data_IF_110300999157
#
_entry.id   IF_110300999157
#
_cell.length_a   1.000
_cell.length_b   1.000
_cell.length_c   1.000
_cell.angle_alpha   90.00
_cell.angle_beta   90.00
_cell.angle_gamma   90.00
#
_symmetry.space_group_name_H-M   'P 1'
#
loop_
_entity.id
_entity.type
_entity.pdbx_description
1 polymer ?
#
# COMPACT_ATOMS: atom_id res chain seq x y z
N UNK A 1 6.51 6.78 29.53
CA UNK A 1 6.81 5.63 28.33
C UNK A 1 6.06 6.81 26.55
N UNK A 2 4.96 6.70 26.39
CA UNK A 2 4.43 6.73 25.06
C UNK A 2 4.84 7.95 24.69
N UNK A 3 4.63 9.06 25.46
CA UNK A 3 5.04 10.25 25.24
C UNK A 3 6.66 10.95 24.63
N UNK A 4 7.66 9.89 25.31
CA UNK A 4 9.01 9.80 25.70
C UNK A 4 9.29 9.11 24.05
N UNK A 5 8.32 7.87 23.82
CA UNK A 5 8.44 7.06 22.73
C UNK A 5 8.38 8.13 21.13
N UNK A 6 7.60 9.09 21.32
CA UNK A 6 7.00 10.28 20.26
C UNK A 6 8.67 11.42 20.26
N UNK A 7 8.96 11.66 21.11
CA UNK A 7 10.30 12.22 20.95
C UNK A 7 11.42 11.95 20.40
N UNK A 8 11.91 10.16 20.90
CA UNK A 8 12.82 9.63 20.40
C UNK A 8 12.81 9.56 18.86
N UNK A 9 11.53 9.23 18.78
CA UNK A 9 10.53 8.86 17.10
C UNK A 9 10.92 10.09 16.20
N UNK A 10 10.72 11.43 16.60
CA UNK A 10 11.05 12.33 16.02
C UNK A 10 12.27 13.14 15.77
N UNK A 11 12.78 13.04 16.82
CA UNK A 11 14.39 13.00 16.70
C UNK A 11 14.84 12.19 15.82
N UNK A 12 14.71 10.18 16.09
CA UNK A 12 15.36 9.45 14.58
C UNK A 12 15.05 9.89 13.44
N UNK A 13 13.76 10.36 13.30
CA UNK A 13 13.38 10.91 11.81
C UNK A 13 14.15 11.73 11.20
N UNK A 14 13.97 12.82 12.24
CA UNK A 14 14.94 13.88 12.38
C UNK A 14 16.41 13.91 11.39
N UNK A 15 17.28 12.60 12.02
CA UNK A 15 18.48 12.23 11.14
C UNK A 15 18.45 11.22 10.19
N UNK A 16 17.53 10.71 10.30
CA UNK A 16 17.65 9.52 8.97
C UNK A 16 17.63 10.39 7.41
N UNK A 17 18.74 10.20 6.71
CA UNK A 17 18.96 10.36 5.29
C UNK A 17 17.66 10.08 4.41
N UNK A 18 18.16 11.07 3.08
CA UNK A 18 16.81 11.40 2.23
C UNK A 18 16.95 10.15 1.69
N UNK A 19 18.22 9.50 1.38
CA UNK A 19 18.58 8.56 0.89
C UNK A 19 17.83 6.79 0.80
N UNK A 20 16.68 7.00 1.73
CA UNK A 20 15.92 5.76 2.44
C UNK A 20 14.75 5.67 1.35
N UNK A 21 14.72 4.25 1.26
CA UNK A 21 14.09 3.35 0.46
C UNK A 21 12.88 4.27 -0.62
N UNK A 22 12.58 4.89 -1.04
CA UNK A 22 11.43 5.21 -1.62
C UNK A 22 10.05 4.39 -2.09
N UNK A 23 10.27 3.01 -1.97
CA UNK A 23 9.36 2.67 -1.79
C UNK A 23 8.69 1.69 -1.04
N UNK A 24 9.13 2.38 0.88
CA UNK A 24 8.54 1.85 1.66
C UNK A 24 7.42 3.14 2.05
N UNK A 25 6.28 2.73 1.88
CA UNK A 25 5.03 3.64 1.70
C UNK A 25 4.51 3.86 3.24
N UNK A 26 4.85 2.82 4.21
CA UNK A 26 4.31 2.70 5.84
C UNK A 26 4.99 3.74 6.50
N UNK A 27 4.31 3.95 7.61
CA UNK A 27 4.86 5.11 8.93
C UNK A 27 5.55 6.59 8.26
N UNK A 28 5.77 7.13 7.21
CA UNK A 28 5.84 7.74 6.66
C UNK A 28 5.40 9.16 6.82
N UNK A 29 5.75 10.44 6.71
CA UNK A 29 4.55 11.30 6.06
C UNK A 29 4.06 11.52 4.92
N UNK A 30 3.21 11.57 4.61
CA UNK A 30 2.69 11.72 3.28
C UNK A 30 2.82 11.05 2.62
N UNK A 31 2.75 9.61 2.61
CA UNK A 31 3.00 8.41 2.03
C UNK A 31 1.63 7.50 2.80
N UNK A 32 1.06 6.84 1.57
CA UNK A 32 -0.15 6.36 2.25
C UNK A 32 -0.68 4.76 1.47
N UNK A 33 -1.45 3.99 1.68
CA UNK A 33 -1.74 2.92 0.67
C UNK A 33 -2.09 3.25 -0.58
N UNK A 34 -2.81 4.37 -0.71
CA UNK A 34 -2.81 4.55 -2.02
C UNK A 34 -1.74 4.83 -3.16
N UNK A 35 -0.93 5.50 -2.59
CA UNK A 35 0.82 5.95 -3.12
C UNK A 35 0.98 4.59 -3.47
N UNK A 36 1.31 4.00 -2.33
CA UNK A 36 1.95 1.87 -3.11
C UNK A 36 1.05 1.47 -3.77
N UNK A 37 -0.43 1.48 -3.54
CA UNK A 37 -0.84 1.06 -5.05
C UNK A 37 -0.77 1.84 -6.47
N UNK A 38 -1.34 3.08 -6.31
CA UNK A 38 -0.87 3.74 -7.42
C UNK A 38 0.12 3.90 -7.87
N UNK A 39 1.62 3.74 -7.60
CA UNK A 39 2.93 3.76 -7.89
C UNK A 39 2.99 1.70 -8.17
N UNK A 40 2.54 1.17 -7.49
CA UNK A 40 2.54 -0.29 -8.17
C UNK A 40 1.69 -0.21 -9.52
N UNK A 41 0.66 -0.27 -9.36
CA UNK A 41 -0.44 -0.30 -11.25
C UNK A 41 0.15 0.59 -12.05
N UNK A 42 0.41 2.11 -11.95
CA UNK A 42 1.31 2.54 -12.55
C UNK A 42 2.45 2.51 -13.40
N UNK A 43 3.56 1.67 -12.59
CA UNK A 43 4.46 0.89 -13.03
C UNK A 43 4.21 -0.28 -13.78
N UNK A 44 3.48 -1.06 -13.47
CA UNK A 44 2.92 -2.36 -13.90
C UNK A 44 2.00 -2.17 -15.64
N UNK A 45 0.89 -0.73 -15.28
CA UNK A 45 0.44 -0.43 -16.55
C UNK A 45 1.22 0.12 -17.58
N UNK A 46 2.18 1.20 -17.46
CA UNK A 46 3.15 1.43 -18.19
C UNK A 46 3.61 0.42 -18.78
N UNK A 47 4.25 -0.33 -18.39
CA UNK A 47 5.67 -1.80 -19.05
C UNK A 47 4.29 -2.46 -20.11
N UNK A 48 2.92 -2.22 -19.20
CA UNK A 48 2.04 -3.53 -20.29
C UNK A 48 1.62 -2.72 -21.27
N UNK A 49 2.06 -1.62 -21.39
CA UNK A 49 1.41 -0.40 -22.71
C UNK A 49 2.91 -1.03 -23.94
N UNK A 50 3.79 -1.22 -23.54
CA UNK A 50 4.99 -1.93 -24.91
C UNK A 50 4.45 -3.53 -25.21
N UNK A 51 5.21 -3.77 -26.36
CA UNK A 51 4.53 -4.97 -26.92
C UNK A 51 5.73 -6.26 -26.58
N UNK A 52 5.18 -7.02 -26.56
CA UNK A 52 5.77 -8.79 -25.87
C UNK A 52 5.93 -8.27 -24.09
N UNK A 53 5.14 -7.74 -23.88
CA UNK A 53 5.44 -7.67 -22.35
C UNK A 53 4.28 -8.30 -21.38
N UNK A 54 4.68 -8.69 -20.20
CA UNK A 54 4.06 -9.56 -19.04
C UNK A 54 4.22 -8.37 -17.46
N UNK A 55 3.79 -8.98 -16.66
CA UNK A 55 3.87 -8.59 -15.00
C UNK A 55 3.77 -9.31 -14.52
N UNK A 56 4.41 -9.98 -13.39
CA UNK A 56 4.73 -10.57 -12.17
C UNK A 56 4.10 -9.87 -10.79
N UNK A 57 3.60 -9.94 -10.00
CA UNK A 57 3.54 -9.71 -8.89
C UNK A 57 3.25 -11.24 -7.95
N UNK A 58 4.37 -10.65 -6.94
CA UNK A 58 4.74 -11.89 -5.90
C UNK A 58 3.80 -10.99 -4.65
N UNK A 59 3.00 -11.29 -3.83
CA UNK A 59 2.46 -10.95 -2.39
C UNK A 59 3.05 -11.65 -1.77
N UNK A 60 4.10 -11.10 -0.51
CA UNK A 60 4.85 -11.73 0.60
C UNK A 60 3.60 -11.09 1.88
N UNK A 61 3.58 -12.51 2.46
CA UNK A 61 3.38 -13.04 3.75
C UNK A 61 4.33 -12.96 4.80
N UNK A 62 4.97 -12.28 5.84
CA UNK A 62 5.50 -13.18 6.89
C UNK A 62 4.40 -13.29 7.99
N UNK A 63 5.58 -14.61 8.52
CA UNK A 63 5.32 -14.90 9.83
C UNK A 63 5.40 -14.38 11.07
N UNK A 64 4.38 -13.25 11.42
CA UNK A 64 4.99 -12.48 12.77
C UNK A 64 6.12 -11.42 12.01
N UNK A 65 5.95 -10.78 11.34
CA UNK A 65 6.75 -9.64 11.24
C UNK A 65 7.69 -8.53 12.42
N UNK A 66 6.66 -8.50 12.85
CA UNK A 66 7.27 -7.15 14.12
C UNK A 66 7.76 -8.60 15.09
N UNK A 67 7.16 -9.35 15.07
CA UNK A 67 7.71 -10.41 16.43
C UNK A 67 9.41 -10.81 16.15
N UNK A 68 9.74 -11.41 14.77
CA UNK A 68 10.76 -11.20 14.48
C UNK A 68 12.57 -10.37 14.40
N UNK A 69 12.12 -9.54 14.40
CA UNK A 69 12.93 -8.69 14.92
C UNK A 69 14.09 -8.88 15.72
N UNK A 70 15.53 -8.87 15.29
CA UNK A 70 16.29 -8.88 15.89
C UNK A 70 17.21 -7.85 16.07
N UNK A 71 17.23 -7.62 18.22
CA UNK A 71 17.36 -6.32 17.91
C UNK A 71 18.91 -5.78 18.00
N UNK A 72 20.03 -6.68 17.35
CA UNK A 72 21.32 -6.62 17.16
C UNK A 72 21.48 -6.37 16.29
N UNK A 73 20.86 -6.90 14.99
CA UNK A 73 20.52 -7.04 13.46
C UNK A 73 20.10 -5.44 13.13
N UNK A 74 19.31 -4.89 13.94
CA UNK A 74 18.86 -3.42 13.90
C UNK A 74 19.69 -2.41 13.75
N UNK A 75 20.58 -2.47 15.23
CA UNK A 75 21.41 -1.67 15.32
C UNK A 75 22.24 -1.39 14.69
N UNK A 76 22.98 -2.56 13.82
CA UNK A 76 24.05 -2.36 12.84
C UNK A 76 23.42 -1.64 12.11
N UNK A 77 22.18 -1.61 11.34
CA UNK A 77 21.53 -1.31 10.42
C UNK A 77 21.28 0.62 10.70
N UNK A 78 20.46 0.46 11.91
CA UNK A 78 20.98 2.17 12.38
C UNK A 78 21.80 2.84 12.35
N UNK A 79 23.14 2.33 12.84
CA UNK A 79 24.45 3.22 12.66
C UNK A 79 24.85 3.19 11.17
N UNK A 80 24.43 2.10 10.44
CA UNK A 80 24.31 2.34 8.82
C UNK A 80 23.83 3.25 8.37
N UNK A 81 22.46 3.84 8.84
CA UNK A 81 21.70 4.75 8.84
C UNK A 81 22.20 6.22 9.00
N UNK A 82 23.24 6.23 10.01
CA UNK A 82 23.94 7.46 10.35
C UNK A 82 23.15 7.87 11.82
N UNK A 83 22.70 7.04 12.85
CA UNK A 83 22.02 6.86 13.60
C UNK A 83 23.27 7.20 15.24
N UNK A 84 23.53 8.08 15.92
CA UNK A 84 24.69 7.98 17.07
C UNK A 84 24.53 6.83 18.04
N UNK A 85 25.71 6.12 17.87
CA UNK A 85 25.87 5.01 18.77
C UNK A 85 24.95 5.07 20.13
N UNK A 86 25.04 6.28 20.98
CA UNK A 86 24.29 5.79 22.10
C UNK A 86 22.51 6.02 21.95
N UNK A 87 21.98 6.55 20.86
CA UNK A 87 20.71 6.10 20.25
C UNK A 87 20.24 5.24 20.07
N UNK A 88 21.51 3.94 19.59
CA UNK A 88 21.13 3.09 19.22
C UNK A 88 20.95 1.91 19.99
N UNK A 89 22.27 2.08 21.28
CA UNK A 89 22.33 1.74 22.37
C UNK A 89 21.00 1.30 23.25
N UNK A 90 20.43 2.46 23.37
CA UNK A 90 19.53 2.98 24.04
C UNK A 90 18.14 2.05 23.22
N UNK A 91 18.11 1.98 21.84
CA UNK A 91 17.06 1.50 20.88
C UNK A 91 17.25 -0.19 21.33
N UNK A 92 18.74 -0.57 21.61
CA UNK A 92 18.72 -2.22 21.99
C UNK A 92 18.24 -2.23 23.18
N UNK A 93 18.64 -1.64 24.29
CA UNK A 93 18.31 -2.06 25.87
C UNK A 93 16.57 -1.63 25.75
N UNK A 94 15.87 -0.94 24.98
CA UNK A 94 14.47 -0.85 24.99
C UNK A 94 13.47 -1.66 24.00
N UNK A 95 14.61 -2.42 23.41
CA UNK A 95 14.41 -3.84 22.95
C UNK A 95 14.50 -5.13 23.51
N UNK A 96 15.11 -5.54 24.66
CA UNK A 96 15.89 -6.31 24.74
C UNK A 96 15.83 -6.59 26.58
N UNK A 97 15.92 -7.51 27.20
CA UNK A 97 15.57 -7.73 28.59
C UNK A 97 13.96 -7.62 28.82
N UNK A 98 12.84 -7.69 27.95
CA UNK A 98 11.63 -6.57 28.66
C UNK A 98 10.38 -8.39 29.12
N UNK A 99 10.52 -7.92 30.55
CA UNK A 99 9.34 -8.79 30.88
C UNK A 99 8.03 -8.66 30.22
N UNK A 100 7.46 -9.40 30.23
CA UNK A 100 5.65 -9.46 29.79
C UNK A 100 5.35 -10.50 30.91
N UNK A 101 4.38 -10.14 31.23
CA UNK A 101 3.05 -11.13 31.41
C UNK A 101 1.70 -10.45 30.96
N UNK A 102 0.46 -11.45 31.58
CA UNK A 102 -0.73 -11.80 30.61
C UNK A 102 -1.57 -11.64 31.96
N UNK A 103 -2.51 -10.54 32.39
CA UNK A 103 -3.17 -10.63 33.57
C UNK A 103 -5.00 -11.16 32.36
N UNK A 104 -5.54 -11.54 33.36
CA UNK A 104 -7.06 -12.49 33.10
C UNK A 104 -7.82 -12.14 34.14
N UNK A 105 -8.50 -10.71 34.67
CA UNK A 105 -8.74 -10.32 35.79
C UNK A 105 -8.20 -9.97 36.43
N UNK A 106 -7.89 -10.41 37.95
CA UNK A 106 -7.07 -10.61 38.88
C UNK A 106 -5.56 -11.98 39.10
N UNK A 107 -5.78 -12.91 37.90
CA UNK A 107 -4.45 -13.70 37.55
C UNK A 107 -3.75 -13.16 36.63
N UNK A 108 -2.34 -13.57 37.04
CA UNK A 108 -1.10 -13.17 36.39
C UNK A 108 -0.30 -14.19 36.33
N UNK A 109 0.31 -14.21 34.68
CA UNK A 109 0.98 -14.98 34.34
C UNK A 109 2.51 -14.99 35.10
N UNK A 110 3.52 -16.28 35.24
CA UNK A 110 4.80 -15.95 35.33
C UNK A 110 5.45 -15.05 34.23
N UNK A 111 5.93 -13.91 34.48
CA UNK A 111 6.88 -12.97 33.57
C UNK A 111 7.76 -14.21 32.22
N UNK A 112 7.21 -13.72 31.65
CA UNK A 112 8.60 -14.00 29.94
C UNK A 112 9.39 -13.15 29.28
N UNK A 113 10.99 -13.32 29.60
CA UNK A 113 11.76 -12.47 28.94
C UNK A 113 11.49 -12.32 27.77
N UNK A 114 11.25 -11.09 27.00
CA UNK A 114 11.48 -10.70 25.23
C UNK A 114 13.05 -10.00 24.89
N UNK A 115 13.64 -11.04 24.31
CA UNK A 115 14.52 -10.33 23.53
C UNK A 115 14.44 -10.18 22.13
N UNK A 116 13.73 -10.82 21.73
CA UNK A 116 13.05 -10.32 20.03
C UNK A 116 11.94 -9.77 19.42
N UNK A 117 11.90 -9.13 18.78
CA UNK A 117 10.55 -8.19 18.11
C UNK A 117 10.63 -7.16 18.48
N UNK A 118 9.58 -6.17 18.33
CA UNK A 118 9.18 -5.23 18.65
C UNK A 118 7.54 -5.29 18.88
N UNK A 119 7.68 -4.74 20.50
CA UNK A 119 6.28 -4.54 20.78
C UNK A 119 4.87 -3.93 20.12
N UNK A 120 3.68 -4.95 19.87
CA UNK A 120 3.11 -4.20 19.66
C UNK A 120 2.31 -3.34 20.46
N UNK A 121 1.91 -1.80 19.89
CA UNK A 121 1.15 -1.19 20.18
C UNK A 121 2.36 0.54 21.31
N UNK A 122 3.33 0.11 20.73
CA UNK A 122 4.37 0.64 20.87
C UNK A 122 4.31 1.63 20.05
N UNK A 123 4.78 2.59 20.22
CA UNK A 123 5.14 4.24 18.94
C UNK A 123 5.67 4.18 18.18
N UNK A 124 6.64 3.45 18.82
CA UNK A 124 8.17 3.66 18.05
C UNK A 124 8.45 2.47 17.21
N UNK A 125 7.95 1.37 18.13
CA UNK A 125 7.81 -0.56 16.78
C UNK A 125 7.52 0.06 15.40
N UNK A 126 6.78 0.77 14.82
CA UNK A 126 6.39 0.63 13.63
C UNK A 126 7.60 1.74 12.35
N UNK A 127 7.94 2.05 13.11
CA UNK A 127 9.38 3.23 12.44
C UNK A 127 10.48 2.09 12.67
N UNK A 128 10.73 1.56 13.75
CA UNK A 128 12.00 0.85 13.95
C UNK A 128 11.40 -0.96 13.12
N UNK A 129 10.74 -0.79 12.60
CA UNK A 129 10.71 -2.23 11.66
C UNK A 129 10.79 -1.58 9.94
N UNK A 130 10.36 -0.30 10.01
CA UNK A 130 10.23 0.25 8.29
C UNK A 130 12.14 0.39 8.38
N UNK A 131 12.50 0.77 9.69
CA UNK A 131 14.29 0.65 9.68
C UNK A 131 14.96 -0.59 9.29
N UNK A 132 14.29 -1.50 9.88
CA UNK A 132 14.85 -2.82 9.97
C UNK A 132 14.87 -3.31 8.40
N UNK A 133 13.74 -2.93 7.30
CA UNK A 133 13.75 -3.44 6.23
C UNK A 133 13.89 -2.18 5.07
N UNK A 134 14.90 -1.15 5.32
CA UNK A 134 15.08 -0.60 4.53
C UNK A 134 16.23 -1.02 3.73
N UNK A 135 17.03 -2.14 3.88
CA UNK A 135 17.78 -2.59 2.74
C UNK A 135 17.25 -3.19 1.80
N UNK A 136 15.78 -3.89 2.31
CA UNK A 136 15.05 -4.61 0.93
C UNK A 136 14.83 -3.76 -0.03
N UNK A 137 15.25 -4.02 -0.91
CA UNK A 137 15.16 -2.81 -1.93
C UNK A 137 15.70 -3.75 -3.65
N UNK A 138 15.08 -3.20 -4.31
CA UNK A 138 15.28 -4.55 -5.94
C UNK A 138 16.67 -4.19 -6.16
N UNK A 139 17.27 -5.43 -6.60
CA UNK A 139 18.85 -5.50 -7.12
C UNK A 139 18.51 -5.36 -9.00
N UNK A 140 17.40 -5.54 -9.65
CA UNK A 140 17.03 -5.29 -10.74
C UNK A 140 16.42 -4.00 -11.18
N UNK A 141 16.56 -3.25 -12.25
CA UNK A 141 15.99 -2.22 -12.67
C UNK A 141 14.39 -2.62 -13.35
N UNK A 142 14.56 -3.60 -13.77
CA UNK A 142 13.22 -4.56 -14.00
C UNK A 142 12.06 -4.94 -13.20
N UNK A 143 12.30 -5.08 -11.66
CA UNK A 143 12.04 -5.15 -10.53
C UNK A 143 11.53 -4.27 -9.67
N UNK A 144 10.85 -4.32 -9.13
CA UNK A 144 10.55 -2.67 -7.52
C UNK A 144 9.98 -3.75 -6.25
N UNK A 145 10.48 -3.28 -5.14
CA UNK A 145 10.40 -3.78 -4.13
C UNK A 145 9.26 -2.70 -3.30
N UNK A 146 7.81 -2.69 -3.41
CA UNK A 146 6.93 -2.10 -2.56
C UNK A 146 6.57 -2.43 -1.04
N UNK A 147 7.01 -1.80 -0.17
CA UNK A 147 6.63 -1.79 1.04
C UNK A 147 5.73 -1.10 1.64
N UNK A 148 4.68 -1.97 2.54
CA UNK A 148 3.47 -0.65 3.26
C UNK A 148 3.54 -1.99 5.02
N UNK A 149 4.49 -1.56 5.40
CA UNK A 149 4.42 -2.23 6.80
C UNK A 149 5.12 -3.17 6.37
N UNK A 150 4.40 -4.91 6.77
CA UNK A 150 4.75 -6.08 6.84
C UNK A 150 4.38 -6.56 5.58
N UNK A 151 3.22 -5.83 4.88
CA UNK A 151 3.00 -5.82 3.00
C UNK A 151 4.32 -5.76 2.31
N UNK A 152 4.81 -6.56 1.81
CA UNK A 152 5.79 -6.82 0.94
C UNK A 152 5.36 -6.80 -0.82
N UNK A 153 5.56 -6.71 -1.72
CA UNK A 153 5.07 -6.81 -2.80
C UNK A 153 6.38 -6.80 -3.62
N UNK A 154 7.04 -7.88 -4.68
CA UNK A 154 7.57 -7.72 -5.33
C UNK A 154 6.60 -7.93 -6.75
N UNK A 155 7.22 -6.69 -7.15
CA UNK A 155 6.39 -6.46 -8.95
C UNK A 155 8.04 -6.64 -10.19
N UNK A 156 7.78 -8.05 -10.92
CA UNK A 156 8.33 -8.30 -12.14
C UNK A 156 7.88 -7.49 -13.53
N UNK A 157 8.85 -6.67 -14.38
CA UNK A 157 8.80 -5.90 -15.34
C UNK A 157 8.93 -7.27 -16.57
N UNK A 158 8.31 -8.09 -16.94
CA UNK A 158 8.54 -8.82 -17.99
C UNK A 158 8.78 -8.67 -19.74
N UNK A 159 10.71 -8.74 -20.17
CA UNK A 159 10.27 -8.77 -21.89
C UNK A 159 10.91 -9.75 -22.21
N UNK A 160 9.77 -10.03 -22.79
CA UNK A 160 10.15 -11.33 -23.99
C UNK A 160 10.33 -12.43 -23.64
N UNK A 161 9.62 -12.78 -22.47
CA UNK A 161 9.63 -14.27 -21.46
C UNK A 161 10.85 -14.09 -21.11
N UNK A 162 12.06 -13.00 -20.75
CA UNK A 162 12.67 -13.14 -20.00
C UNK A 162 12.62 -13.09 -18.52
N UNK A 163 12.41 -13.95 -17.86
CA UNK A 163 12.36 -13.73 -16.45
C UNK A 163 13.53 -14.29 -15.09
N UNK A 164 14.58 -13.46 -15.71
CA UNK A 164 15.81 -14.26 -15.21
C UNK A 164 16.05 -13.07 -14.35
N UNK A 165 15.84 -12.04 -14.21
CA UNK A 165 15.99 -10.66 -13.11
C UNK A 165 15.10 -10.68 -12.04
N UNK A 166 13.69 -11.22 -12.51
CA UNK A 166 12.85 -11.87 -11.31
C UNK A 166 12.66 -13.04 -10.73
N UNK A 167 13.03 -13.97 -11.05
CA UNK A 167 13.51 -14.78 -10.21
C UNK A 167 14.98 -14.86 -9.45
N UNK A 168 15.52 -14.30 -9.77
CA UNK A 168 16.87 -14.05 -9.17
C UNK A 168 16.47 -13.00 -8.09
N UNK A 169 15.56 -12.30 -7.89
CA UNK A 169 15.10 -11.14 -7.35
C UNK A 169 14.42 -11.97 -5.87
N UNK A 170 13.66 -12.39 -6.49
CA UNK A 170 12.83 -13.56 -5.69
C UNK A 170 13.65 -14.37 -4.72
N UNK A 171 14.67 -14.89 -4.94
CA UNK A 171 15.73 -15.86 -4.59
C UNK A 171 16.59 -14.94 -3.56
N UNK A 172 17.14 -14.10 -3.85
CA UNK A 172 17.70 -12.79 -2.94
C UNK A 172 16.89 -12.28 -2.21
N UNK A 173 15.67 -12.19 -2.52
CA UNK A 173 14.70 -11.83 -1.16
C UNK A 173 14.74 -13.16 0.15
N UNK A 174 14.65 -14.21 -0.56
CA UNK A 174 14.52 -15.62 -0.03
C UNK A 174 15.42 -15.80 1.37
N UNK A 175 16.88 -15.21 0.49
CA UNK A 175 18.29 -15.13 1.66
C UNK A 175 18.08 -14.29 2.44
N UNK A 176 17.75 -13.25 2.15
CA UNK A 176 18.19 -11.52 2.54
C UNK A 176 16.71 -12.03 3.92
N UNK A 177 15.78 -12.55 3.69
CA UNK A 177 14.49 -13.12 4.43
C UNK A 177 15.32 -14.02 5.94
N UNK A 178 16.02 -15.05 4.86
CA UNK A 178 16.82 -15.69 6.09
C UNK A 178 17.89 -15.27 7.50
N UNK A 179 18.49 -14.41 6.18
CA UNK A 179 19.76 -13.56 7.03
C UNK A 179 18.73 -12.23 7.88
N UNK A 180 17.83 -12.09 7.67
CA UNK A 180 17.24 -11.24 8.22
C UNK A 180 15.97 -11.48 9.80
N UNK A 181 15.90 -12.97 9.71
CA UNK A 181 15.34 -13.63 10.86
C UNK A 181 13.42 -13.62 10.17
N UNK A 182 13.26 -12.75 9.14
CA UNK A 182 12.15 -12.78 8.67
C UNK A 182 11.64 -13.96 7.54
N UNK A 183 10.60 -14.79 8.84
CA UNK A 183 9.85 -16.09 8.44
C UNK A 183 8.65 -15.95 7.10
N UNK A 184 9.10 -16.39 5.93
CA UNK A 184 8.25 -16.25 4.61
C UNK A 184 7.10 -17.31 5.09
N UNK A 185 6.31 -16.92 4.91
CA UNK A 185 4.58 -17.58 5.11
C UNK A 185 4.52 -18.26 3.49
N UNK A 186 4.88 -19.52 3.25
CA UNK A 186 4.97 -19.45 0.97
C UNK A 186 3.94 -19.70 1.43
N UNK A 187 2.41 -20.64 2.13
CA UNK A 187 1.22 -21.08 1.88
C UNK A 187 0.48 -19.59 1.70
N UNK A 188 1.00 -18.51 2.44
CA UNK A 188 -0.08 -17.12 2.58
C UNK A 188 0.56 -16.07 1.06
N UNK A 189 2.10 -16.55 0.94
CA UNK A 189 2.41 -16.10 -0.82
C UNK A 189 1.52 -16.09 -1.31
N UNK A 190 1.46 -14.86 -2.27
CA UNK A 190 0.77 -15.84 -3.50
C UNK A 190 1.25 -14.97 -4.48
N UNK A 191 1.67 -15.43 -5.84
CA UNK A 191 1.76 -15.32 -7.12
C UNK A 191 0.35 -14.53 -7.90
N UNK A 192 0.58 -13.60 -8.56
CA UNK A 192 -0.10 -12.78 -9.50
C UNK A 192 0.38 -12.91 -11.28
N UNK A 193 -0.13 -13.25 -12.31
CA UNK A 193 0.34 -12.81 -13.68
C UNK A 193 -0.37 -12.12 -14.68
N UNK A 194 -0.07 -10.66 -14.35
CA UNK A 194 -0.75 -9.79 -15.52
C UNK A 194 0.12 -9.98 -16.79
N UNK A 195 -0.69 -10.91 -18.16
CA UNK A 195 -0.35 -11.29 -19.27
C UNK A 195 -1.61 -10.60 -20.29
N UNK A 196 -1.27 -9.92 -21.40
CA UNK A 196 -2.34 -9.37 -22.28
C UNK A 196 -2.57 -9.89 -23.66
N UNK A 197 -0.99 -10.68 -23.52
CA UNK A 197 -0.81 -10.85 -25.07
C UNK A 197 -1.62 -11.98 -25.57
N UNK A 198 -1.77 -12.37 -27.01
CA UNK A 198 -2.76 -13.25 -27.65
C UNK A 198 -2.05 -14.39 -27.70
N UNK A 199 -0.68 -14.80 -27.36
CA UNK A 199 -0.18 -16.25 -27.56
C UNK A 199 0.53 -15.81 -26.03
N UNK A 200 0.11 -16.47 -25.04
CA UNK A 200 0.76 -16.99 -24.13
C UNK A 200 1.84 -17.85 -23.95
N UNK A 201 2.80 -18.00 -23.46
CA UNK A 201 3.37 -19.22 -23.14
C UNK A 201 3.01 -19.41 -22.06
N UNK A 202 3.54 -20.90 -21.40
CA UNK A 202 3.29 -21.37 -19.84
C UNK A 202 4.39 -21.02 -19.34
N UNK A 203 3.86 -20.29 -18.16
CA UNK A 203 4.31 -19.56 -17.11
C UNK A 203 4.91 -20.29 -15.85
N UNK A 204 6.34 -20.61 -15.90
CA UNK A 204 6.31 -22.13 -15.41
C UNK A 204 6.72 -21.31 -13.59
N UNK A 205 5.94 -22.28 -12.77
CA UNK A 205 5.98 -21.96 -11.45
C UNK A 205 7.39 -21.22 -10.75
N UNK A 206 7.02 -20.51 -9.31
CA UNK A 206 7.82 -19.69 -8.65
C UNK A 206 8.05 -20.44 -7.36
N UNK A 207 8.89 -20.95 -6.81
CA UNK A 207 9.50 -21.97 -6.26
C UNK A 207 10.05 -21.20 -5.03
N UNK A 208 9.85 -20.95 -3.55
CA UNK A 208 10.63 -20.62 -2.39
C UNK A 208 10.64 -21.63 -1.48
N UNK A 209 11.88 -21.96 -1.00
CA UNK A 209 12.39 -23.25 0.12
C UNK A 209 11.55 -24.47 -0.82
N UNK A 210 12.18 -24.70 -1.93
CA UNK A 210 11.40 -25.91 -2.75
C UNK A 210 9.76 -25.92 -2.53
N UNK A 211 8.91 -25.29 -2.03
CA UNK A 211 7.55 -25.03 -2.56
C UNK A 211 7.06 -24.07 -3.35
N UNK A 212 6.16 -24.39 -4.27
CA UNK A 212 5.39 -24.07 -5.41
C UNK A 212 4.67 -22.87 -4.79
N UNK A 213 4.95 -21.61 -5.36
CA UNK A 213 3.60 -20.54 -4.70
C UNK A 213 2.64 -20.22 -5.61
N UNK A 214 1.47 -20.18 -4.87
CA UNK A 214 0.16 -20.34 -5.52
C UNK A 214 0.42 -19.30 -6.61
N UNK A 215 -0.14 -19.41 -7.68
CA UNK A 215 -0.67 -18.45 -8.54
C UNK A 215 -2.70 -18.64 -8.26
N UNK A 216 -2.96 -16.97 -8.18
CA UNK A 216 -4.11 -16.39 -7.94
C UNK A 216 -4.54 -15.32 -9.48
N UNK A 217 -5.95 -15.52 -9.94
CA UNK A 217 -6.36 -14.44 -10.56
C UNK A 217 -7.46 -13.53 -9.84
N UNK A 218 -6.53 -12.90 -8.37
CA UNK A 218 -7.34 -12.11 -7.84
C UNK A 218 -6.84 -11.89 -6.34
N UNK A 219 -6.26 -10.82 -5.62
CA UNK A 219 -5.73 -10.65 -4.72
C UNK A 219 -6.32 -9.57 -3.67
N UNK A 220 -6.18 -9.51 -2.43
CA UNK A 220 -6.51 -8.19 -1.87
C UNK A 220 -5.49 -7.27 -1.24
N UNK A 221 -4.91 -6.38 -2.31
CA UNK A 221 -3.30 -5.63 -2.07
C UNK A 221 -3.69 -4.42 -1.25
N UNK A 222 -3.41 -4.40 -0.06
CA UNK A 222 -3.27 -2.71 0.48
C UNK A 222 -5.05 -2.38 0.93
N UNK A 223 -5.77 -3.79 0.55
CA UNK A 223 -7.17 -3.11 0.69
C UNK A 223 -7.71 -3.32 -0.14
N UNK A 224 -7.57 -3.08 -1.18
CA UNK A 224 -8.16 -3.22 -2.73
C UNK A 224 -8.23 -4.62 -3.40
N UNK A 225 -9.01 -5.41 -4.34
CA UNK A 225 -8.76 -6.00 -4.80
C UNK A 225 -8.21 -6.00 -6.21
N UNK A 226 -7.28 -6.82 -6.63
CA UNK A 226 -6.21 -6.88 -7.94
C UNK A 226 -7.44 -7.87 -8.69
N UNK A 227 -7.11 -7.93 -9.82
CA UNK A 227 -7.18 -9.16 -11.00
C UNK A 227 -6.02 -9.34 -12.01
N UNK A 228 -5.94 -10.10 -12.26
CA UNK A 228 -4.88 -10.64 -13.28
C UNK A 228 -5.48 -9.92 -14.79
N UNK A 229 -6.61 -9.53 -14.93
CA UNK A 229 -7.20 -8.92 -15.67
C UNK A 229 -7.34 -7.29 -15.89
N UNK A 230 -6.71 -6.20 -14.24
CA UNK A 230 -6.90 -5.61 -14.33
C UNK A 230 -8.23 -4.89 -14.15
N UNK A 231 -8.83 -5.76 -13.92
CA UNK A 231 -10.51 -5.33 -14.23
C UNK A 231 -10.84 -5.12 -12.31
N UNK A 232 -11.76 -4.01 -12.01
CA UNK A 232 -12.50 -3.45 -10.73
C UNK A 232 -14.29 -4.24 -10.51
N UNK A 233 -14.75 -5.13 -11.29
CA UNK A 233 -15.76 -5.84 -10.78
C UNK A 233 -15.42 -6.16 -9.66
N UNK A 234 -14.93 -7.25 -9.40
CA UNK A 234 -14.45 -8.23 -8.08
C UNK A 234 -14.19 -6.83 -6.68
N UNK A 235 -13.38 -5.64 -6.82
CA UNK A 235 -13.46 -4.95 -5.80
C UNK A 235 -14.43 -3.87 -5.55
N UNK A 236 -15.26 -3.41 -6.69
CA UNK A 236 -16.27 -2.64 -6.91
C UNK A 236 -17.82 -3.62 -5.83
N UNK A 237 -17.66 -5.03 -6.40
CA UNK A 237 -19.12 -5.72 -5.77
C UNK A 237 -18.95 -5.96 -4.26
N UNK A 238 -17.51 -6.22 -3.83
CA UNK A 238 -17.22 -6.42 -2.51
C UNK A 238 -17.45 -5.18 -1.48
N UNK A 239 -16.87 -3.54 -1.87
CA UNK A 239 -17.40 -2.55 -2.00
C UNK A 239 -18.80 -1.97 -1.15
N UNK A 240 -19.67 -2.31 -2.80
CA UNK A 240 -21.15 -2.41 -3.11
C UNK A 240 -21.74 -3.15 -2.09
N UNK A 241 -21.67 -4.39 -1.48
CA UNK A 241 -21.72 -5.29 -0.77
C UNK A 241 -21.41 -4.94 0.77
N UNK A 242 -20.19 -4.44 1.35
CA UNK A 242 -20.20 -3.90 2.40
C UNK A 242 -21.08 -2.72 3.27
N UNK A 243 -20.96 -1.91 1.86
CA UNK A 243 -21.98 -0.28 1.61
C UNK A 243 -23.02 -1.43 2.40
N UNK A 244 -24.07 -2.11 1.64
CA UNK A 244 -25.05 -2.43 1.82
C UNK A 244 -25.60 -2.84 2.86
N UNK A 245 -24.58 -3.56 3.54
CA UNK A 245 -25.08 -4.08 5.32
C UNK A 245 -24.88 -2.60 6.11
N UNK A 246 -23.90 -1.66 5.68
CA UNK A 246 -23.61 -0.15 6.41
C UNK A 246 -25.18 0.48 6.05
N UNK A 247 -25.62 0.58 4.64
CA UNK A 247 -26.80 0.74 4.70
C UNK A 247 -28.12 0.92 5.50
N UNK A 248 -28.12 -0.66 5.84
CA UNK A 248 -29.09 -1.28 6.97
C UNK A 248 -28.95 -0.64 8.42
N UNK A 249 -28.02 0.04 8.88
CA UNK A 249 -27.53 0.65 10.12
C UNK A 249 -28.47 1.86 9.73
N UNK A 250 -27.66 2.64 8.92
CA UNK A 250 -28.15 4.00 8.30
C UNK A 250 -29.84 3.99 8.65
N UNK A 251 -30.83 2.81 7.95
CA UNK A 251 -31.96 3.10 8.21
C UNK A 251 -32.50 2.43 9.54
N UNK A 252 -32.00 1.67 10.30
CA UNK A 252 -32.23 2.09 11.34
C UNK A 252 -32.16 2.89 12.08
N UNK A 253 -31.07 3.72 12.27
CA UNK A 253 -30.39 4.97 12.87
C UNK A 253 -31.57 6.12 12.61
N UNK A 254 -32.06 6.09 11.06
CA UNK A 254 -33.52 7.20 10.87
C UNK A 254 -34.61 6.39 11.47
N UNK A 255 -34.99 5.41 11.34
CA UNK A 255 -36.01 4.55 12.57
C UNK A 255 -35.70 5.28 13.66
N UNK A 256 -34.70 5.38 14.48
CA UNK A 256 -34.71 6.06 15.82
C UNK A 256 -34.70 7.11 15.77
N UNK A 257 -35.16 8.12 15.10
CA UNK A 257 -35.32 9.35 15.37
C UNK A 257 -34.08 10.30 15.13
N UNK A 258 -33.06 9.26 14.77
CA UNK A 258 -31.73 10.82 14.37
C UNK A 258 -31.57 12.03 13.84
N UNK A 259 -31.66 12.73 13.95
CA UNK A 259 -31.00 13.78 13.04
C UNK A 259 -30.88 13.83 11.68
N UNK A 260 -30.90 14.61 10.75
CA UNK A 260 -30.13 14.46 9.05
C UNK A 260 -29.01 14.93 9.06
N UNK A 261 -28.43 15.73 10.52
CA UNK A 261 -26.88 15.79 10.10
C UNK A 261 -26.44 14.38 10.74
N UNK A 262 -26.44 14.03 12.06
CA UNK A 262 -26.26 12.78 12.77
C UNK A 262 -25.81 11.50 11.69
N UNK A 263 -26.89 11.23 10.88
CA UNK A 263 -27.31 10.41 9.63
C UNK A 263 -26.21 10.59 8.51
N UNK A 264 -25.84 11.86 8.12
CA UNK A 264 -24.90 12.02 7.45
C UNK A 264 -23.45 11.92 7.84
N UNK A 265 -23.38 11.93 8.81
CA UNK A 265 -22.29 11.83 9.99
C UNK A 265 -21.96 10.37 9.52
N UNK A 266 -23.03 9.96 10.50
CA UNK A 266 -23.31 8.27 9.60
C UNK A 266 -22.23 7.67 8.70
N UNK A 267 -23.02 8.11 7.46
CA UNK A 267 -22.78 7.77 6.27
C UNK A 267 -21.51 8.38 5.56
N UNK A 268 -20.94 9.51 6.42
CA UNK A 268 -19.61 10.23 5.79
C UNK A 268 -18.44 8.93 6.63
N UNK A 269 -18.59 9.14 7.61
CA UNK A 269 -17.85 8.09 8.08
C UNK A 269 -17.85 6.03 8.80
N UNK A 270 -18.98 5.88 8.10
CA UNK A 270 -18.91 4.17 7.65
C UNK A 270 -19.41 4.04 5.80
N UNK A 271 -20.31 4.75 5.46
CA UNK A 271 -20.09 4.17 3.76
C UNK A 271 -19.39 4.85 3.24
N UNK A 272 -19.24 6.77 2.74
CA UNK A 272 -18.52 7.39 2.06
C UNK A 272 -17.25 6.54 2.19
N UNK A 273 -16.07 6.49 4.00
CA UNK A 273 -15.33 6.20 4.01
C UNK A 273 -14.74 4.69 3.16
N UNK A 274 -15.67 3.90 3.16
CA UNK A 274 -15.00 2.61 2.52
C UNK A 274 -15.42 2.83 0.76
N UNK A 275 -16.55 3.66 0.52
CA UNK A 275 -16.83 3.79 -1.37
C UNK A 275 -15.18 4.69 -2.04
N UNK A 276 -14.82 5.75 -0.95
CA UNK A 276 -13.91 6.49 -1.24
C UNK A 276 -12.37 6.00 -1.17
N UNK A 277 -12.29 4.66 -0.46
CA UNK A 277 -10.90 4.45 0.09
C UNK A 277 -10.52 3.91 -1.06
N UNK A 278 -9.17 4.46 -1.07
CA UNK A 278 -7.99 4.24 -2.46
C UNK A 278 -8.78 4.78 -3.65
N UNK A 279 -9.79 5.70 -3.70
CA UNK A 279 -10.67 5.69 -5.14
C UNK A 279 -9.66 6.05 -6.15
N UNK A 280 -8.41 7.51 -5.84
CA UNK A 280 -7.70 7.29 -6.86
C UNK A 280 -7.45 6.24 -7.79
N UNK A 281 -6.41 5.02 -6.90
CA UNK A 281 -6.36 4.22 -7.97
C UNK A 281 -7.50 3.19 -8.52
N UNK A 282 -7.95 3.43 -8.75
CA UNK A 282 -9.39 1.95 -9.34
C UNK A 282 -10.74 2.99 -9.93
N UNK A 283 -11.16 3.92 -9.16
CA UNK A 283 -12.11 4.40 -9.96
C UNK A 283 -12.11 5.00 -11.66
N UNK A 284 -11.10 5.61 -11.64
CA UNK A 284 -10.81 6.35 -12.86
C UNK A 284 -11.15 4.64 -14.24
N UNK A 285 -10.69 3.61 -13.95
CA UNK A 285 -10.92 2.46 -14.35
C UNK A 285 -12.06 1.21 -14.78
N UNK A 286 -13.00 2.04 -13.65
CA UNK A 286 -14.37 1.07 -13.63
C UNK A 286 -15.32 1.27 -14.59
N UNK A 287 -15.60 0.29 -14.66
CA UNK A 287 -16.69 0.52 -15.89
C UNK A 287 -18.44 1.06 -15.62
N UNK A 288 -18.68 1.32 -17.17
CA UNK A 288 -20.00 2.03 -16.35
C UNK A 288 -20.72 1.63 -15.50
N UNK A 289 -20.76 0.49 -15.61
CA UNK A 289 -21.77 -0.37 -14.86
C UNK A 289 -21.08 -0.20 -13.11
N UNK A 290 -19.74 -1.23 -12.92
CA UNK A 290 -19.23 -0.59 -11.63
C UNK A 290 -19.38 0.70 -10.79
N UNK A 291 -19.46 2.15 -11.52
CA UNK A 291 -20.14 3.50 -11.42
C UNK A 291 -21.67 3.26 -11.15
N UNK A 292 -21.96 3.04 -11.68
CA UNK A 292 -23.55 3.26 -11.55
C UNK A 292 -24.00 2.25 -10.22
N UNK A 293 -23.62 0.97 -10.15
CA UNK A 293 -23.64 0.02 -8.78
C UNK A 293 -23.43 1.24 -7.51
N UNK A 294 -22.12 1.34 -7.75
CA UNK A 294 -21.75 2.42 -6.50
C UNK A 294 -22.76 3.60 -6.29
N UNK A 295 -23.05 4.68 -7.69
CA UNK A 295 -23.60 5.56 -7.56
C UNK A 295 -25.33 5.41 -6.42
N UNK A 296 -25.82 3.68 -7.11
CA UNK A 296 -26.92 3.27 -6.47
C UNK A 296 -26.70 3.72 -4.57
N UNK A 297 -25.39 2.85 -4.26
CA UNK A 297 -25.67 3.05 -2.88
C UNK A 297 -25.37 4.65 -2.20
N UNK A 298 -24.93 5.90 -3.21
CA UNK A 298 -24.87 7.09 -2.53
C UNK A 298 -26.36 7.48 -2.69
N UNK A 299 -27.00 7.05 -3.90
CA UNK A 299 -28.16 7.73 -3.78
C UNK A 299 -29.05 6.89 -2.28
N UNK A 300 -28.99 6.10 -2.72
CA UNK A 300 -29.77 5.34 -1.38
C UNK A 300 -29.25 5.72 0.27
N UNK A 301 -28.37 6.33 0.35
CA UNK A 301 -27.79 7.00 1.40
C UNK A 301 -29.01 8.22 1.10
N UNK A 302 -28.81 9.06 0.39
CA UNK A 302 -28.85 10.46 0.44
C UNK A 302 -30.34 10.00 0.54
N UNK A 303 -31.47 9.36 0.04
CA UNK A 303 -33.10 9.16 0.86
C UNK A 303 -32.81 8.99 1.67
N UNK A 304 -32.34 8.43 2.73
CA UNK A 304 -32.36 8.37 4.34
C UNK A 304 -31.84 9.25 4.87
N UNK A 305 -30.37 9.82 4.64
CA UNK A 305 -30.37 11.05 5.69
C UNK A 305 -31.18 12.38 5.00
N UNK A 306 -32.19 12.48 3.70
CA UNK A 306 -32.95 14.01 3.93
C UNK A 306 -31.75 14.82 3.14
N UNK A 307 -30.55 14.31 2.88
CA UNK A 307 -29.54 15.82 2.58
C UNK A 307 -29.01 15.60 1.33
N UNK A 308 -28.38 16.25 0.96
CA UNK A 308 -27.40 16.28 -0.56
C UNK A 308 -26.00 15.78 -0.17
N UNK A 309 -25.85 14.47 -0.86
CA UNK A 309 -24.66 14.23 -0.82
C UNK A 309 -23.88 14.26 -2.55
N UNK A 310 -22.81 13.99 -2.29
CA UNK A 310 -21.54 14.32 -3.56
C UNK A 310 -21.57 13.05 -4.28
N UNK A 311 -21.84 13.31 -4.81
CA UNK A 311 -21.36 12.90 -6.23
C UNK A 311 -20.51 11.65 -6.03
N UNK A 312 -20.19 10.08 -6.08
CA UNK A 312 -18.83 9.38 -6.30
C UNK A 312 -17.79 10.58 -6.87
N UNK A 313 -18.37 10.06 -8.70
CA UNK A 313 -17.13 10.96 -9.50
C UNK A 313 -16.77 12.19 -8.94
N UNK A 314 -17.43 13.22 -8.50
CA UNK A 314 -17.13 14.38 -7.69
C UNK A 314 -15.81 14.08 -6.80
N UNK A 315 -16.09 13.45 -5.69
CA UNK A 315 -15.43 12.93 -5.23
C UNK A 315 -13.92 12.09 -5.19
N UNK A 316 -13.91 11.77 -6.00
CA UNK A 316 -12.48 10.64 -7.12
C UNK A 316 -11.99 12.05 -7.42
N UNK A 317 -12.64 13.14 -8.51
CA UNK A 317 -11.87 14.31 -9.26
C UNK A 317 -11.43 14.96 -8.28
N UNK A 318 -12.19 15.52 -7.02
CA UNK A 318 -11.54 16.09 -5.95
C UNK A 318 -10.20 15.28 -5.25
N UNK A 319 -10.34 14.24 -5.22
CA UNK A 319 -9.32 13.06 -4.43
C UNK A 319 -8.38 13.21 -5.39
N UNK A 320 -8.48 12.77 -6.54
CA UNK A 320 -6.90 13.21 -7.82
C UNK A 320 -6.35 14.48 -7.80
N UNK A 321 -7.12 15.56 -8.20
CA UNK A 321 -6.35 16.75 -8.10
C UNK A 321 -5.57 16.91 -6.67
N UNK A 322 -6.25 16.81 -5.03
CA UNK A 322 -5.67 17.02 -4.07
C UNK A 322 -4.56 16.20 -3.77
N UNK A 323 -4.46 15.57 -4.06
CA UNK A 323 -3.35 14.21 -4.33
C UNK A 323 -1.96 14.86 -5.17
N UNK A 324 -2.38 14.84 -6.30
CA UNK A 324 -1.29 15.76 -7.49
C UNK A 324 -1.36 16.20 -6.60
N UNK A 325 -1.77 17.35 -6.32
CA UNK A 325 -1.26 18.63 -5.68
C UNK A 325 0.03 17.97 -4.47
N UNK A 326 -0.63 16.90 -3.56
CA UNK A 326 0.73 16.75 -2.46
C UNK A 326 1.57 16.08 -2.77
N UNK A 327 1.63 15.45 -4.20
CA UNK A 327 2.72 14.84 -4.50
C UNK A 327 3.77 15.45 -5.14
N UNK A 328 2.88 16.75 -5.93
CA UNK A 328 3.95 18.01 -6.35
C UNK A 328 4.89 18.68 -5.39
N UNK A 329 4.03 18.92 -3.97
CA UNK A 329 4.53 19.66 -3.20
C UNK A 329 5.88 18.83 -2.50
N UNK A 330 5.86 17.56 -2.45
CA UNK A 330 6.52 17.03 -1.89
C UNK A 330 7.72 16.16 -3.01
N UNK A 331 8.60 17.07 -3.00
CA UNK A 331 10.58 16.01 -4.20
C UNK A 331 10.75 15.16 -3.61
N UNK A 332 10.39 14.72 -2.00
CA UNK A 332 10.89 13.40 -1.94
C UNK A 332 9.56 11.79 -2.32
N UNK A 333 8.63 12.42 -2.69
CA UNK A 333 7.65 11.40 -3.13
C UNK A 333 8.34 10.85 -3.94
N UNK A 334 8.31 9.66 -3.96
CA UNK A 334 8.63 8.70 -5.84
C UNK A 334 7.77 8.95 -6.91
N UNK A 335 6.89 9.81 -6.58
CA UNK A 335 6.32 9.86 -7.83
C UNK A 335 6.35 11.30 -8.29
N UNK A 336 7.34 11.94 -7.71
CA UNK A 336 7.04 13.31 -7.83
C UNK A 336 7.81 13.73 -9.22
N UNK A 337 8.86 13.03 -9.72
CA UNK A 337 9.34 13.39 -11.04
C UNK A 337 8.00 13.52 -12.45
N UNK A 338 6.28 12.17 -11.66
CA UNK A 338 5.93 12.04 -13.07
C UNK A 338 5.04 13.75 -13.34
N UNK A 339 5.09 14.58 -12.20
CA UNK A 339 4.26 15.88 -12.60
C UNK A 339 5.25 16.75 -12.87
N UNK A 340 6.30 16.52 -14.21
CA UNK A 340 7.23 17.80 -14.77
C UNK A 340 6.26 19.28 -15.21
N UNK A 341 6.40 19.97 -14.97
CA UNK A 341 6.32 21.36 -15.04
C UNK A 341 6.70 21.51 -16.86
N UNK A 342 5.68 22.27 -17.70
CA UNK A 342 6.15 22.58 -19.09
C UNK A 342 6.54 24.16 -18.90
N UNK A 343 8.11 24.03 -19.42
CA UNK A 343 9.13 25.02 -19.25
C UNK A 343 8.42 26.64 -20.19
N UNK A 344 7.79 26.49 -21.01
CA UNK A 344 7.20 27.78 -21.99
C UNK A 344 6.26 28.17 -22.16
N UNK A 345 5.54 29.37 -22.30
CA UNK A 345 4.12 29.92 -22.07
C UNK A 345 2.93 29.44 -21.65
N UNK A 346 3.07 28.69 -21.30
CA UNK A 346 1.80 27.24 -20.76
C UNK A 346 2.09 27.60 -19.18
N UNK A 347 2.63 28.45 -18.32
CA UNK A 347 2.59 28.62 -16.60
C UNK A 347 1.57 27.91 -15.88
N UNK A 348 2.00 26.79 -15.13
CA UNK A 348 0.63 26.12 -14.68
C UNK A 348 0.36 24.63 -15.21
N UNK A 349 0.82 24.14 -16.43
CA UNK A 349 0.94 22.97 -17.07
C UNK A 349 1.96 22.00 -16.08
N UNK A 350 1.47 20.59 -16.56
CA UNK A 350 2.53 19.63 -16.54
C UNK A 350 2.66 18.56 -17.89
N UNK A 351 3.49 17.83 -18.16
CA UNK A 351 4.20 17.26 -19.37
C UNK A 351 3.35 16.11 -19.29
N UNK A 352 2.78 15.70 -20.04
CA UNK A 352 1.27 14.82 -20.53
C UNK A 352 2.48 13.31 -20.95
N UNK A 353 1.73 12.08 -20.13
CA UNK A 353 2.56 10.90 -20.45
C UNK A 353 1.69 10.12 -21.30
N UNK A 354 2.85 9.58 -22.38
CA UNK A 354 2.13 8.53 -23.61
C UNK A 354 1.13 7.64 -22.81
N UNK A 355 0.16 7.35 -23.50
CA UNK A 355 -0.17 6.04 -23.39
C UNK A 355 -1.16 5.53 -24.44
N UNK A 356 -0.64 4.10 -24.59
CA UNK A 356 -1.41 3.57 -25.99
C UNK A 356 -2.78 3.04 -25.88
N UNK A 357 -2.88 2.14 -24.48
CA UNK A 357 -3.99 1.61 -24.29
C UNK A 357 -5.05 2.65 -23.16
N UNK A 358 -5.61 2.27 -23.14
CA UNK A 358 -7.47 3.54 -21.92
C UNK A 358 -7.05 3.17 -20.58
N UNK A 359 -6.50 1.85 -20.88
CA UNK A 359 -6.11 1.71 -18.91
C UNK A 359 -5.21 2.27 -18.36
N UNK A 360 -4.32 2.50 -19.09
CA UNK A 360 -2.94 3.39 -18.53
C UNK A 360 -3.41 5.17 -18.72
N UNK A 361 -4.39 5.38 -19.33
CA UNK A 361 -4.54 6.54 -20.01
C UNK A 361 -5.95 6.85 -18.77
N UNK A 362 -6.61 5.94 -18.08
CA UNK A 362 -7.03 5.84 -16.53
C UNK A 362 -6.80 5.98 -15.70
N UNK A 363 -5.43 5.39 -15.51
CA UNK A 363 -5.02 5.47 -14.24
C UNK A 363 -4.63 7.01 -13.56
N UNK A 364 -4.38 6.95 -12.63
CA UNK A 364 -4.27 8.35 -11.57
C UNK A 364 -3.64 9.05 -11.86
N UNK A 365 -2.02 8.47 -12.55
CA UNK A 365 -1.21 9.57 -12.76
C UNK A 365 -1.76 10.66 -13.84
N UNK A 366 -1.69 9.80 -14.94
CA UNK A 366 -2.52 9.93 -16.08
C UNK A 366 -3.83 11.35 -16.00
N UNK A 367 -4.10 10.50 -15.02
CA UNK A 367 -5.64 11.43 -15.20
C UNK A 367 -5.92 12.17 -14.16
N UNK A 368 -5.01 12.61 -13.07
CA UNK A 368 -3.93 13.27 -12.63
C UNK A 368 -3.93 15.11 -13.27
N UNK A 369 -3.02 14.28 -13.99
CA UNK A 369 -1.92 15.23 -15.16
C UNK A 369 -3.09 16.43 -15.77
N UNK A 370 -3.92 15.26 -16.53
CA UNK A 370 -5.17 15.87 -17.29
C UNK A 370 -5.93 16.66 -17.04
N UNK A 371 -6.71 16.56 -15.58
CA UNK A 371 -7.12 17.40 -14.35
C UNK A 371 -6.00 18.53 -14.03
N UNK A 372 -5.28 18.54 -13.55
CA UNK A 372 -4.21 19.90 -13.92
C UNK A 372 -4.06 20.37 -14.94
N UNK A 373 -4.06 20.05 -15.64
CA UNK A 373 -4.03 20.79 -17.71
C UNK A 373 -5.39 21.42 -17.73
N UNK A 374 -6.47 20.60 -17.04
CA UNK A 374 -7.67 21.51 -17.64
C UNK A 374 -7.85 22.52 -16.74
#
# INVERSE_FOLDING_TARGET
>A
MKCFERLVKDHITSTLPDTLDPLQFAYRPNRSTDDAISTTLHTALTHLDKRNTYVRMLFIDYSSAFNTIVPSKLVIKLETLGLDPALCNWVLDFLTGRPQVVRVGNNISSPLILNTGAPQGCVLSPLLYSLFTHDCVATHASNSIIKFADDTTVVGLITNNDETAYREEVRALGVWCQENNLTLNVNKTKEMIVDFRKQQREHPPIHIDGTVVERVASFKFLGIHITDKLNWSTHTDSIVRKAQQRLFNLRRLKKFGLSPKALTNFYRCTIESILAGCITAWYGNCTALNRKALQRVVRSAQRITGGKLPALQDTYTTRCYRKAIKIIKDINHPSHCLFTPLSSRRRGQYRCIKAGTERLKNSFYLKAIRLLNS
#
